data_IF_868925928177
#
_entry.id   IF_868925928177
#
_cell.length_a   1.000
_cell.length_b   1.000
_cell.length_c   1.000
_cell.angle_alpha   90.00
_cell.angle_beta   90.00
_cell.angle_gamma   90.00
#
_symmetry.space_group_name_H-M   'P 1'
#
loop_
_entity.id
_entity.type
_entity.pdbx_description
1 polymer ?
#
# COMPACT_ATOMS: atom_id res chain seq x y z
N UNK A 1 -49.06 -7.75 18.21
CA UNK A 1 -48.07 -7.63 17.96
C UNK A 1 -48.23 -8.62 16.65
N UNK A 2 -47.68 -8.35 15.45
CA UNK A 2 -47.68 -9.18 14.35
C UNK A 2 -46.65 -9.96 14.39
N UNK A 3 -46.94 -11.49 14.61
CA UNK A 3 -45.72 -12.31 13.86
C UNK A 3 -45.14 -12.25 12.54
N UNK A 4 -44.23 -11.94 12.59
CA UNK A 4 -43.35 -11.88 11.45
C UNK A 4 -43.02 -13.08 10.92
N UNK A 5 -43.89 -13.89 9.95
CA UNK A 5 -43.46 -15.46 9.17
C UNK A 5 -42.57 -14.76 8.22
N UNK A 6 -41.22 -15.20 9.10
CA UNK A 6 -39.63 -15.26 8.14
C UNK A 6 -39.62 -16.35 7.99
N UNK A 7 -39.69 -16.19 6.04
CA UNK A 7 -39.76 -17.85 5.16
C UNK A 7 -38.18 -17.57 4.79
N UNK A 8 -37.99 -18.99 4.17
CA UNK A 8 -36.50 -19.51 4.36
C UNK A 8 -36.02 -18.40 3.15
N UNK A 9 -36.48 -17.79 1.73
CA UNK A 9 -36.51 -17.49 0.85
C UNK A 9 -36.00 -15.74 0.98
N UNK A 10 -36.66 -15.63 2.63
CA UNK A 10 -36.53 -13.93 2.90
C UNK A 10 -35.35 -14.30 3.72
N UNK A 11 -34.79 -15.01 4.24
CA UNK A 11 -33.36 -15.33 5.00
C UNK A 11 -32.28 -15.43 4.25
N UNK A 12 -32.67 -15.78 2.80
CA UNK A 12 -31.64 -16.34 2.00
C UNK A 12 -31.47 -15.01 1.00
N UNK A 13 -32.51 -13.86 0.61
CA UNK A 13 -32.44 -12.74 0.31
C UNK A 13 -31.64 -11.70 1.48
N UNK A 14 -31.66 -12.40 2.88
CA UNK A 14 -30.55 -11.48 3.80
C UNK A 14 -29.42 -11.62 3.89
N UNK A 15 -29.23 -12.78 3.71
CA UNK A 15 -27.73 -13.60 3.94
C UNK A 15 -26.94 -12.91 2.51
N UNK A 16 -27.95 -13.10 1.19
CA UNK A 16 -26.93 -12.36 -0.15
C UNK A 16 -26.90 -11.63 0.09
N UNK A 17 -27.56 -10.45 0.82
CA UNK A 17 -27.75 -8.96 1.16
C UNK A 17 -25.99 -8.90 1.90
N UNK A 18 -26.20 -9.43 2.77
CA UNK A 18 -24.82 -9.15 3.89
C UNK A 18 -23.83 -9.74 3.16
N UNK A 19 -23.83 -10.68 2.30
CA UNK A 19 -22.37 -11.11 2.05
C UNK A 19 -22.23 -9.83 1.06
N UNK A 20 -23.17 -9.45 0.08
CA UNK A 20 -22.88 -8.63 -0.84
C UNK A 20 -22.14 -7.23 -0.43
N UNK A 21 -23.06 -6.45 0.91
CA UNK A 21 -22.11 -5.38 1.09
C UNK A 21 -20.73 -5.67 1.85
N UNK A 22 -20.49 -7.07 2.44
CA UNK A 22 -19.32 -7.61 2.97
C UNK A 22 -18.30 -7.04 2.01
N UNK A 23 -18.50 -7.95 0.85
CA UNK A 23 -17.70 -8.14 -0.41
C UNK A 23 -17.47 -6.59 -0.67
N UNK A 24 -18.52 -5.89 -0.87
CA UNK A 24 -18.40 -4.28 -1.50
C UNK A 24 -17.29 -3.47 -0.62
N UNK A 25 -17.34 -3.59 0.92
CA UNK A 25 -16.84 -3.12 1.82
C UNK A 25 -15.69 -3.59 1.36
N UNK A 26 -14.87 -4.81 1.34
CA UNK A 26 -13.80 -5.02 1.75
C UNK A 26 -12.79 -4.50 0.09
N UNK A 27 -13.91 -4.91 -0.91
CA UNK A 27 -13.46 -4.11 -2.38
C UNK A 27 -13.17 -2.32 -2.02
N UNK A 28 -13.67 -1.80 -1.09
CA UNK A 28 -13.81 -0.26 -1.64
C UNK A 28 -12.62 -0.03 -0.04
N UNK A 29 -12.89 -0.52 0.56
CA UNK A 29 -11.09 -0.57 1.96
C UNK A 29 -9.85 -0.94 0.57
N UNK A 30 -9.88 -1.87 0.12
CA UNK A 30 -8.27 -2.52 -0.83
C UNK A 30 -8.25 -1.36 -1.83
N UNK A 31 -9.75 -0.53 -2.33
CA UNK A 31 -9.01 0.42 -3.32
C UNK A 31 -8.62 1.62 -2.47
N UNK A 32 -9.43 2.37 -1.30
CA UNK A 32 -8.49 2.72 -0.28
C UNK A 32 -6.90 3.02 -0.22
N UNK A 33 -6.90 1.44 0.18
CA UNK A 33 -5.37 1.53 0.84
C UNK A 33 -4.61 1.56 -0.76
N UNK A 34 -5.21 0.84 -1.82
CA UNK A 34 -4.34 0.81 -3.29
C UNK A 34 -3.80 2.35 -3.71
N UNK A 35 -4.95 2.76 -3.26
CA UNK A 35 -5.01 4.36 -3.88
C UNK A 35 -4.21 5.21 -2.79
N UNK A 36 -4.12 4.99 -1.63
CA UNK A 36 -2.94 5.86 -0.63
C UNK A 36 -1.61 5.59 -0.75
N UNK A 37 -1.51 4.16 -1.32
CA UNK A 37 -0.23 3.26 -1.26
C UNK A 37 0.44 3.27 -2.82
N UNK A 38 -0.28 3.46 -3.78
CA UNK A 38 0.54 3.39 -5.34
C UNK A 38 -0.19 4.28 -6.11
N UNK A 39 -1.29 5.48 -6.04
CA UNK A 39 -1.58 6.67 -6.72
C UNK A 39 -1.06 7.59 -6.19
N UNK A 40 -0.41 7.85 -5.08
CA UNK A 40 0.29 9.40 -4.32
C UNK A 40 1.34 9.34 -5.26
N UNK A 41 2.37 8.70 -5.71
CA UNK A 41 3.85 9.00 -5.71
C UNK A 41 4.02 8.70 -7.47
N UNK A 42 4.88 9.20 -8.22
CA UNK A 42 4.68 8.48 -9.79
C UNK A 42 5.42 7.35 -9.81
N UNK A 43 5.39 6.70 -10.97
CA UNK A 43 5.59 5.00 -11.31
C UNK A 43 7.49 5.40 -11.15
N UNK A 44 8.12 6.55 -11.15
CA UNK A 44 9.63 6.34 -11.28
C UNK A 44 9.67 7.79 -10.05
N UNK A 45 10.46 7.06 -8.58
CA UNK A 45 10.39 8.26 -7.83
C UNK A 45 12.06 9.11 -7.88
N UNK A 46 12.04 10.05 -7.68
CA UNK A 46 12.88 10.81 -7.29
C UNK A 46 13.41 11.13 -5.42
N UNK A 47 14.55 11.58 -5.21
CA UNK A 47 15.03 11.24 -4.02
C UNK A 47 13.94 12.23 -3.48
N UNK A 48 13.27 13.03 -3.81
CA UNK A 48 12.38 13.93 -2.46
C UNK A 48 11.19 13.05 -2.22
N UNK A 49 10.68 11.95 -3.25
CA UNK A 49 9.18 10.98 -2.69
C UNK A 49 10.09 10.24 -1.56
N UNK A 50 11.33 9.59 -1.80
CA UNK A 50 11.79 8.94 -0.90
C UNK A 50 12.19 9.42 0.72
N UNK A 51 12.52 10.36 0.39
CA UNK A 51 12.33 11.33 1.95
C UNK A 51 11.02 11.26 2.53
N UNK A 52 10.03 11.88 1.27
CA UNK A 52 8.69 11.87 2.04
C UNK A 52 7.94 10.36 2.53
N UNK A 53 7.96 8.88 1.55
CA UNK A 53 7.92 7.80 1.55
C UNK A 53 8.43 7.05 3.68
N UNK A 54 9.57 7.72 3.40
CA UNK A 54 10.39 7.25 4.64
C UNK A 54 10.31 8.13 5.90
N UNK A 55 9.82 9.72 5.69
CA UNK A 55 9.87 10.15 6.66
C UNK A 55 11.26 10.68 7.26
N UNK A 56 12.57 10.12 6.69
CA UNK A 56 13.48 10.79 6.52
C UNK A 56 14.30 12.35 6.26
N UNK A 57 15.75 12.37 6.72
CA UNK A 57 16.34 13.32 6.26
C UNK A 57 16.80 13.40 5.13
N UNK A 58 17.17 13.72 3.84
CA UNK A 58 17.83 13.84 2.58
C UNK A 58 18.82 12.74 2.62
N UNK A 59 19.93 13.38 3.32
CA UNK A 59 21.15 12.27 4.01
C UNK A 59 21.05 10.67 4.27
N UNK A 60 19.75 10.72 4.74
CA UNK A 60 19.69 9.50 5.34
C UNK A 60 19.21 8.46 3.95
N UNK A 61 18.42 9.18 3.29
CA UNK A 61 18.03 8.47 2.00
C UNK A 61 19.63 8.36 1.10
N UNK A 62 20.20 9.60 0.94
CA UNK A 62 21.60 9.07 0.15
C UNK A 62 22.33 7.25 0.91
N UNK A 63 22.54 7.34 2.12
CA UNK A 63 23.44 6.16 2.74
C UNK A 63 22.57 4.92 2.37
N UNK A 64 20.89 5.07 2.09
CA UNK A 64 20.36 3.88 2.07
C UNK A 64 20.08 3.21 0.28
N UNK A 65 20.34 4.16 -0.66
CA UNK A 65 20.24 3.94 -1.68
C UNK A 65 21.48 3.55 -2.30
N UNK A 66 22.37 3.74 -1.47
CA UNK A 66 24.06 3.08 -1.75
C UNK A 66 24.43 1.67 -1.28
N UNK A 67 23.03 1.32 -1.05
CA UNK A 67 22.76 0.09 -0.72
C UNK A 67 22.71 -0.85 -2.13
N UNK A 68 24.10 -1.85 -1.93
CA UNK A 68 23.86 -2.69 -3.81
C UNK A 68 22.80 -3.16 -4.15
N UNK A 69 21.58 -3.57 -3.47
CA UNK A 69 20.58 -4.27 -3.81
C UNK A 69 18.82 -2.77 -3.86
N UNK A 70 19.82 -1.84 -3.43
CA UNK A 70 18.65 -0.65 -3.82
C UNK A 70 18.25 -0.78 -5.19
N UNK A 71 16.71 -0.76 -5.13
CA UNK A 71 16.15 -0.98 -6.61
C UNK A 71 16.54 0.66 -7.64
N UNK A 72 17.47 0.56 -8.48
CA UNK A 72 17.86 1.43 -9.10
C UNK A 72 17.78 1.86 -10.64
N UNK A 73 17.34 2.72 -11.36
CA UNK A 73 17.62 2.64 -12.63
C UNK A 73 18.64 2.94 -13.18
N UNK A 74 18.85 2.15 -14.42
CA UNK A 74 20.47 2.04 -14.62
C UNK A 74 20.86 3.09 -15.64
N UNK A 75 20.38 3.56 -16.48
CA UNK A 75 20.32 4.64 -17.19
C UNK A 75 20.07 5.74 -16.60
N UNK A 76 19.45 6.05 -15.57
CA UNK A 76 19.21 7.87 -15.14
C UNK A 76 19.42 7.51 -13.69
N UNK A 77 21.10 8.90 -13.33
CA UNK A 77 20.83 8.41 -12.21
C UNK A 77 19.88 9.10 -11.14
N UNK A 78 19.59 8.73 -10.21
CA UNK A 78 18.79 9.85 -8.83
C UNK A 78 17.23 9.17 -9.21
N UNK A 79 17.18 7.97 -10.17
CA UNK A 79 15.29 7.74 -10.17
C UNK A 79 15.27 6.20 -9.84
N UNK A 80 14.21 5.86 -9.25
CA UNK A 80 13.60 4.77 -8.39
C UNK A 80 12.45 3.88 -9.01
N UNK A 81 12.46 2.86 -9.34
CA UNK A 81 11.41 2.35 -9.86
C UNK A 81 10.27 1.75 -8.22
N UNK A 82 9.30 2.91 -8.25
CA UNK A 82 8.58 3.06 -7.02
C UNK A 82 7.77 1.52 -6.86
N UNK A 83 7.56 0.69 -7.45
CA UNK A 83 7.01 -0.43 -7.06
C UNK A 83 7.41 -1.52 -6.63
N UNK A 84 8.96 -1.27 -7.40
CA UNK A 84 10.41 -2.24 -6.55
C UNK A 84 10.98 -1.24 -5.34
N UNK A 85 10.82 0.04 -5.28
CA UNK A 85 11.20 0.59 -4.40
C UNK A 85 10.59 0.07 -2.52
N UNK A 86 8.85 0.01 -3.13
CA UNK A 86 8.20 -0.37 -2.24
C UNK A 86 8.30 -1.92 -1.67
N UNK A 87 8.44 -3.07 -2.03
CA UNK A 87 8.79 -3.96 -2.26
C UNK A 87 10.25 -4.34 -1.80
N UNK A 88 11.28 -4.14 -1.76
CA UNK A 88 11.99 -3.72 -1.19
C UNK A 88 12.15 -3.17 0.44
N UNK A 89 11.24 -2.20 0.51
CA UNK A 89 11.16 -1.55 2.03
C UNK A 89 10.75 -2.62 2.73
N UNK A 90 9.49 -3.09 2.36
CA UNK A 90 9.02 -4.18 2.97
C UNK A 90 9.84 -5.52 3.22
N UNK A 91 11.16 -6.03 1.97
CA UNK A 91 11.79 -7.12 2.48
C UNK A 91 13.15 -6.69 3.43
N UNK A 92 13.26 -5.65 3.70
CA UNK A 92 14.23 -4.88 4.43
C UNK A 92 14.16 -4.41 5.48
N UNK A 93 12.86 -4.52 5.94
CA UNK A 93 12.32 -3.76 7.47
C UNK A 93 13.00 -3.39 8.37
N UNK A 94 14.04 -4.18 8.72
CA UNK A 94 14.60 -4.51 9.64
C UNK A 94 15.95 -3.60 9.55
N UNK A 95 16.52 -3.49 8.39
CA UNK A 95 17.44 -2.21 7.77
C UNK A 95 17.42 -1.22 7.89
N UNK A 96 16.00 -1.22 6.87
CA UNK A 96 15.32 0.61 6.93
C UNK A 96 15.28 0.85 8.67
N UNK A 97 14.72 0.23 9.31
CA UNK A 97 14.20 0.29 10.98
C UNK A 97 15.46 1.23 11.34
N UNK A 98 16.92 1.20 11.13
CA UNK A 98 18.33 1.51 11.73
C UNK A 98 18.38 2.94 11.09
N UNK A 99 17.63 3.64 10.25
CA UNK A 99 17.19 4.84 9.91
C UNK A 99 16.35 5.89 10.35
N UNK A 100 15.45 4.96 10.94
CA UNK A 100 13.83 5.54 11.19
C UNK A 100 14.16 6.12 13.10
N UNK A 101 15.55 5.70 13.96
CA UNK A 101 15.53 6.08 15.22
C UNK A 101 16.50 7.81 15.12
#
# INVERSE_FOLDING_TARGET
MAKQVVTIESLEDQLFQLKLEKIIQQAYEQGVRDARTKFHFPHVLKKEHLVEILQVKAPTVDKLVVHPEFPRLGTVKGRYPRDKVFEWIESNTEYVNQYLS
#
